data_IF_033437909861
#
_entry.id   IF_033437909861
#
_cell.length_a   1.000
_cell.length_b   1.000
_cell.length_c   1.000
_cell.angle_alpha   90.00
_cell.angle_beta   90.00
_cell.angle_gamma   90.00
#
_symmetry.space_group_name_H-M   'P 1'
#
loop_
_entity.id
_entity.type
_entity.pdbx_description
1 polymer ?
#
# COMPACT_ATOMS: atom_id res chain seq x y z
N UNK A 1 -10.49 -24.90 -65.26
CA UNK A 1 -10.50 -25.11 -64.11
C UNK A 1 -8.62 -23.93 -64.26
N UNK A 2 -8.94 -22.35 -63.91
CA UNK A 2 -8.04 -22.12 -63.63
C UNK A 2 -6.83 -21.96 -62.18
N UNK A 3 -5.78 -23.08 -62.13
CA UNK A 3 -5.48 -23.48 -61.22
C UNK A 3 -4.09 -21.80 -60.88
N UNK A 4 -4.54 -21.12 -60.31
CA UNK A 4 -3.52 -20.33 -59.76
C UNK A 4 -2.24 -21.31 -59.21
N UNK A 5 -1.37 -20.88 -60.13
CA UNK A 5 -0.08 -21.52 -60.08
C UNK A 5 0.64 -20.60 -58.66
N UNK A 6 0.53 -20.87 -57.52
CA UNK A 6 1.28 -20.31 -56.70
C UNK A 6 2.64 -20.21 -56.35
N UNK A 7 3.36 -19.25 -57.08
CA UNK A 7 4.57 -19.37 -57.33
C UNK A 7 5.71 -19.05 -55.93
N UNK A 8 5.95 -20.31 -55.91
CA UNK A 8 7.05 -20.70 -54.26
C UNK A 8 8.06 -19.59 -54.55
N UNK A 9 8.84 -19.01 -55.77
CA UNK A 9 9.89 -18.96 -56.05
C UNK A 9 9.79 -17.12 -55.32
N UNK A 10 8.94 -16.79 -55.29
CA UNK A 10 8.28 -15.62 -54.75
C UNK A 10 8.22 -15.28 -53.22
N UNK A 11 7.30 -16.60 -52.55
CA UNK A 11 7.11 -16.68 -51.27
C UNK A 11 8.23 -17.15 -50.58
N UNK A 12 9.18 -17.96 -51.40
CA UNK A 12 10.83 -18.06 -50.56
C UNK A 12 11.49 -17.13 -50.34
N UNK A 13 11.34 -16.17 -51.13
CA UNK A 13 12.27 -15.12 -50.84
C UNK A 13 11.43 -14.08 -49.53
N UNK A 14 10.37 -13.95 -49.14
CA UNK A 14 9.44 -13.73 -48.12
C UNK A 14 9.88 -14.31 -46.52
N UNK A 15 10.28 -15.83 -46.78
CA UNK A 15 10.29 -16.69 -45.71
C UNK A 15 11.81 -16.19 -44.88
N UNK A 16 12.62 -15.66 -45.31
CA UNK A 16 13.66 -15.29 -44.76
C UNK A 16 13.64 -14.19 -43.91
N UNK A 17 12.71 -13.01 -44.23
CA UNK A 17 12.27 -12.13 -43.38
C UNK A 17 10.96 -12.57 -42.57
N UNK A 18 10.35 -13.23 -42.84
CA UNK A 18 9.23 -13.46 -41.81
C UNK A 18 10.17 -14.09 -40.92
N UNK A 19 10.60 -15.55 -40.83
CA UNK A 19 11.80 -15.87 -40.05
C UNK A 19 12.49 -15.63 -39.20
N UNK A 20 13.06 -14.20 -39.97
CA UNK A 20 13.61 -13.01 -38.79
C UNK A 20 12.99 -12.17 -38.23
N UNK A 21 12.03 -11.67 -38.64
CA UNK A 21 10.73 -10.28 -37.93
C UNK A 21 10.14 -11.38 -36.83
N UNK A 22 9.94 -12.60 -37.22
CA UNK A 22 8.58 -13.06 -36.15
C UNK A 22 9.27 -13.00 -34.61
N UNK A 23 10.63 -13.67 -34.99
CA UNK A 23 11.16 -14.02 -33.74
C UNK A 23 11.24 -12.62 -32.78
N UNK A 24 11.75 -11.65 -33.42
CA UNK A 24 11.79 -10.51 -32.68
C UNK A 24 10.56 -9.79 -32.60
N UNK A 25 9.53 -9.97 -32.93
CA UNK A 25 8.18 -9.66 -32.81
C UNK A 25 7.51 -10.60 -31.13
N UNK A 26 8.09 -11.45 -31.30
CA UNK A 26 7.51 -12.64 -30.44
C UNK A 26 9.02 -12.36 -28.88
N UNK A 27 9.83 -11.95 -29.19
CA UNK A 27 10.70 -11.89 -28.32
C UNK A 27 10.81 -10.28 -27.44
N UNK A 28 9.90 -9.44 -28.32
CA UNK A 28 9.72 -8.21 -27.89
C UNK A 28 8.20 -8.02 -26.91
N UNK A 29 7.37 -9.20 -27.55
CA UNK A 29 5.91 -9.10 -26.97
C UNK A 29 6.40 -9.79 -25.22
N UNK A 30 6.93 -10.96 -25.18
CA UNK A 30 7.50 -11.51 -24.14
C UNK A 30 7.97 -10.89 -23.23
N UNK A 31 9.36 -9.89 -23.51
CA UNK A 31 9.83 -9.10 -22.87
C UNK A 31 8.85 -8.12 -22.40
N UNK A 32 7.82 -7.32 -23.08
CA UNK A 32 7.10 -6.45 -22.49
C UNK A 32 6.02 -6.75 -21.50
N UNK A 33 5.78 -8.21 -22.00
CA UNK A 33 4.45 -8.94 -21.07
C UNK A 33 5.42 -9.14 -19.77
N UNK A 34 6.58 -9.67 -19.68
CA UNK A 34 7.41 -9.98 -18.40
C UNK A 34 7.44 -8.61 -17.71
N UNK A 35 8.20 -7.55 -18.24
CA UNK A 35 8.44 -6.17 -17.43
C UNK A 35 6.77 -6.06 -16.71
N UNK A 36 5.82 -5.84 -17.87
CA UNK A 36 4.31 -5.45 -16.98
C UNK A 36 4.27 -6.54 -15.72
N UNK A 37 4.33 -7.81 -16.14
CA UNK A 37 4.09 -8.46 -14.65
C UNK A 37 4.88 -8.46 -13.78
N UNK A 38 6.09 -8.23 -14.02
CA UNK A 38 7.14 -7.89 -12.69
C UNK A 38 6.56 -6.36 -12.16
N UNK A 39 6.41 -5.51 -12.90
CA UNK A 39 5.92 -4.16 -12.20
C UNK A 39 5.07 -4.64 -11.80
N UNK A 40 3.85 -4.79 -11.75
CA UNK A 40 2.19 -5.79 -10.87
C UNK A 40 3.09 -6.70 -10.08
N UNK A 41 4.21 -7.11 -9.40
CA UNK A 41 4.11 -8.25 -8.64
C UNK A 41 5.33 -7.09 -7.66
N UNK A 42 5.77 -6.59 -7.99
CA UNK A 42 6.38 -5.36 -6.93
C UNK A 42 5.34 -4.70 -6.31
N UNK A 43 4.40 -3.77 -6.87
CA UNK A 43 3.15 -3.07 -7.01
C UNK A 43 2.82 -3.98 -5.73
N UNK A 44 2.19 -5.09 -5.80
CA UNK A 44 1.20 -6.01 -5.04
C UNK A 44 1.87 -6.44 -3.76
N UNK A 45 3.67 -6.52 -3.72
CA UNK A 45 4.33 -6.89 -2.42
C UNK A 45 4.22 -5.58 -1.63
N UNK A 46 4.36 -4.43 -2.45
CA UNK A 46 4.51 -3.48 -1.44
C UNK A 46 3.50 -3.22 -1.06
N UNK A 47 2.29 -2.97 -1.60
CA UNK A 47 0.79 -2.70 -0.90
C UNK A 47 0.68 -3.92 0.11
N UNK A 48 1.25 -4.47 -0.06
CA UNK A 48 0.82 -6.54 1.24
C UNK A 48 1.73 -5.88 1.89
N UNK A 49 3.22 -5.17 2.20
CA UNK A 49 3.82 -5.04 3.32
C UNK A 49 3.23 -3.59 4.56
N UNK A 50 2.68 -2.86 3.33
CA UNK A 50 2.13 -1.76 4.01
C UNK A 50 1.10 -2.58 4.75
N UNK A 51 -0.04 -3.15 3.96
CA UNK A 51 -1.21 -4.11 4.59
C UNK A 51 -0.74 -4.80 5.73
N UNK A 52 0.13 -5.37 5.82
CA UNK A 52 0.46 -5.95 7.31
C UNK A 52 0.91 -4.97 8.14
N UNK A 53 1.99 -3.97 8.08
CA UNK A 53 1.81 -2.79 8.92
C UNK A 53 0.79 -1.97 9.37
N UNK A 54 0.09 -1.73 8.65
CA UNK A 54 -1.36 -1.56 9.33
C UNK A 54 -1.87 -2.22 10.09
N UNK A 55 -1.71 -3.44 10.11
CA UNK A 55 -2.10 -4.03 10.93
C UNK A 55 -1.57 -4.13 12.67
N UNK A 56 -0.41 -3.63 12.63
CA UNK A 56 0.02 -3.62 13.55
C UNK A 56 0.19 -2.30 14.27
N UNK A 57 -0.24 -1.35 13.77
CA UNK A 57 -1.08 0.08 14.15
C UNK A 57 -2.09 0.04 14.53
N UNK A 58 -3.19 -0.77 14.12
CA UNK A 58 -4.32 -1.35 14.12
C UNK A 58 -4.40 -1.69 15.79
N UNK A 59 -3.34 -2.38 15.85
CA UNK A 59 -3.31 -3.50 17.37
C UNK A 59 -2.69 -2.60 18.39
N UNK A 60 -2.26 -1.85 18.16
CA UNK A 60 -1.86 -0.34 18.85
C UNK A 60 -2.67 0.42 19.45
N UNK A 61 -3.47 0.76 18.67
CA UNK A 61 -4.74 1.99 19.23
C UNK A 61 -5.85 0.57 19.27
N UNK A 62 -6.30 -0.78 18.99
CA UNK A 62 -7.01 -1.18 20.06
C UNK A 62 -5.88 -1.76 21.63
N UNK A 63 -5.37 -1.50 21.85
CA UNK A 63 -4.69 -1.76 23.00
C UNK A 63 -4.79 -0.55 24.13
N UNK A 64 -5.23 0.50 23.48
CA UNK A 64 -5.84 1.86 24.03
C UNK A 64 -7.30 1.55 24.40
N UNK A 65 -7.81 0.62 23.97
CA UNK A 65 -9.13 0.43 24.73
C UNK A 65 -9.47 -0.36 26.22
N UNK A 66 -8.33 -1.09 26.09
CA UNK A 66 -8.02 -1.88 27.35
C UNK A 66 -7.93 -1.09 28.53
N UNK A 67 -7.23 0.02 28.39
CA UNK A 67 -7.57 1.18 29.69
C UNK A 67 -8.62 1.33 29.73
N UNK A 68 -9.59 1.89 28.99
CA UNK A 68 -10.86 2.50 29.01
C UNK A 68 -11.51 1.46 29.87
N UNK A 69 -11.16 -0.09 29.77
CA UNK A 69 -12.55 -0.95 30.90
C UNK A 69 -12.42 -1.47 31.84
N UNK A 70 -11.21 -0.79 32.31
CA UNK A 70 -10.78 -2.01 33.92
C UNK A 70 -10.25 -0.79 34.69
N UNK A 71 -10.48 -1.12 35.91
CA UNK A 71 -9.98 -0.67 37.20
C UNK A 71 -8.54 -0.71 37.25
N UNK A 72 -7.72 0.09 36.34
CA UNK A 72 -6.55 0.10 36.16
C UNK A 72 -5.63 1.14 37.32
N UNK A 73 -4.87 0.83 38.11
CA UNK A 73 -4.26 1.94 38.65
C UNK A 73 -3.13 2.80 37.92
N UNK A 74 -3.11 4.25 38.29
CA UNK A 74 -2.57 4.90 37.88
C UNK A 74 -1.09 4.96 36.95
N UNK A 75 -0.14 4.39 37.40
CA UNK A 75 0.98 3.80 37.17
C UNK A 75 0.87 3.30 35.75
N UNK A 76 0.10 2.14 35.80
CA UNK A 76 -0.18 0.96 34.84
C UNK A 76 -0.76 1.88 33.52
N UNK A 77 -1.56 3.14 33.43
CA UNK A 77 -2.24 3.34 32.71
C UNK A 77 -0.94 4.66 32.12
N UNK A 78 -0.17 4.87 33.11
CA UNK A 78 0.63 6.10 32.51
C UNK A 78 2.03 5.12 31.45
N UNK A 79 2.34 3.81 32.04
CA UNK A 79 2.89 3.23 31.18
C UNK A 79 2.53 2.40 29.36
N UNK A 80 1.31 2.15 29.76
CA UNK A 80 0.61 1.71 28.43
C UNK A 80 0.37 3.24 27.96
N UNK A 81 -0.11 3.98 28.31
CA UNK A 81 0.63 5.58 27.33
C UNK A 81 1.74 5.55 26.72
N UNK A 82 2.57 5.47 27.91
CA UNK A 82 3.85 5.72 26.79
C UNK A 82 4.51 4.65 25.80
N UNK A 83 3.83 3.56 26.14
CA UNK A 83 4.13 2.60 25.32
C UNK A 83 3.35 2.93 23.89
N UNK A 84 2.02 3.04 24.00
CA UNK A 84 1.61 3.37 22.90
C UNK A 84 1.99 4.68 22.08
N UNK A 85 2.49 5.30 22.76
CA UNK A 85 3.13 6.73 21.41
C UNK A 85 4.59 6.02 21.26
N UNK A 86 5.07 5.68 21.74
CA UNK A 86 6.50 5.21 21.16
C UNK A 86 6.17 4.48 20.26
N UNK A 87 5.14 3.29 19.95
CA UNK A 87 5.25 2.22 19.53
C UNK A 87 4.09 3.28 17.88
N UNK A 88 3.00 4.13 18.32
CA UNK A 88 2.83 5.11 16.91
C UNK A 88 4.31 5.82 16.27
N UNK A 89 4.92 6.29 16.95
CA UNK A 89 5.66 7.45 16.28
C UNK A 89 7.13 6.63 15.68
N UNK A 90 7.03 5.13 16.19
CA UNK A 90 7.95 4.52 15.66
C UNK A 90 7.50 4.09 14.07
N UNK A 91 6.00 3.59 14.13
CA UNK A 91 5.30 3.10 13.05
C UNK A 91 5.41 4.18 12.04
N UNK A 92 4.89 5.59 12.39
CA UNK A 92 5.22 6.41 11.57
C UNK A 92 6.29 7.12 11.02
N UNK A 93 7.38 6.61 11.53
CA UNK A 93 8.78 6.93 11.07
C UNK A 93 8.98 5.76 9.88
N UNK A 94 8.73 5.08 9.75
CA UNK A 94 9.51 3.63 9.35
C UNK A 94 8.48 4.14 8.14
N UNK A 95 6.87 4.19 7.97
CA UNK A 95 5.88 3.93 6.98
C UNK A 95 5.52 5.21 6.25
N UNK A 96 5.68 6.43 6.35
CA UNK A 96 5.30 7.89 6.20
C UNK A 96 5.94 7.66 4.51
N UNK A 97 7.07 7.39 4.30
CA UNK A 97 7.82 7.10 2.70
C UNK A 97 7.17 5.72 1.88
N UNK A 98 6.71 4.81 2.51
CA UNK A 98 6.22 3.57 2.21
C UNK A 98 4.95 4.28 1.41
N UNK A 99 4.09 5.02 2.58
CA UNK A 99 2.59 5.47 1.70
C UNK A 99 2.53 6.38 0.67
N UNK A 100 3.96 7.02 0.72
CA UNK A 100 4.16 8.11 -0.56
C UNK A 100 4.47 7.72 -1.65
N UNK A 101 5.70 6.11 -1.22
CA UNK A 101 6.11 5.68 -2.52
C UNK A 101 4.31 4.57 -3.47
N UNK A 102 3.75 3.96 -2.22
CA UNK A 102 2.31 3.74 -2.68
C UNK A 102 1.30 4.08 -3.60
N UNK A 103 1.30 6.04 -3.27
CA UNK A 103 0.75 6.68 -3.88
C UNK A 103 1.36 6.94 -5.27
N UNK A 104 2.25 6.66 -5.86
CA UNK A 104 3.43 6.49 -7.18
C UNK A 104 3.04 5.26 -7.28
N UNK A 105 3.42 4.56 -6.66
CA UNK A 105 3.60 2.89 -7.40
C UNK A 105 1.80 2.71 -8.22
N UNK A 106 0.54 2.97 -7.20
CA UNK A 106 -0.58 2.45 -7.94
C UNK A 106 -1.25 3.72 -9.12
N UNK A 107 -0.53 4.44 -9.65
CA UNK A 107 -0.45 5.36 -10.77
C UNK A 107 -1.38 6.42 -10.36
N UNK A 108 -1.14 6.80 -9.28
CA UNK A 108 -2.06 7.85 -8.51
C UNK A 108 -3.27 7.46 -8.68
N UNK A 109 -3.95 5.91 -8.12
CA UNK A 109 -5.05 5.76 -8.06
C UNK A 109 -6.13 6.55 -6.84
N UNK A 110 -7.08 7.17 -7.19
CA UNK A 110 -7.45 8.15 -6.64
C UNK A 110 -8.20 7.57 -5.03
N UNK A 111 -8.64 6.17 -5.04
CA UNK A 111 -8.93 6.12 -4.11
C UNK A 111 -8.18 5.51 -2.86
N UNK A 112 -6.83 5.43 -3.10
CA UNK A 112 -5.61 4.67 -2.68
C UNK A 112 -4.93 6.67 -1.90
N UNK A 113 -5.02 7.09 -3.15
CA UNK A 113 -4.59 8.77 -2.47
C UNK A 113 -5.36 9.19 -1.62
N UNK A 114 -6.79 9.65 -1.60
CA UNK A 114 -7.97 9.80 -0.76
C UNK A 114 -7.47 9.01 0.77
N UNK A 115 -7.62 7.61 0.85
CA UNK A 115 -7.86 7.14 1.91
C UNK A 115 -6.18 7.05 2.66
N UNK A 116 -4.97 7.46 1.89
CA UNK A 116 -4.13 7.71 2.42
C UNK A 116 -3.71 8.67 3.17
N UNK A 117 -4.58 9.93 2.40
CA UNK A 117 -4.12 11.36 2.73
C UNK A 117 -5.08 11.39 4.21
N UNK A 118 -6.26 10.64 4.11
CA UNK A 118 -7.13 10.73 5.26
C UNK A 118 -6.47 10.26 6.81
N UNK A 119 -5.93 9.26 6.32
CA UNK A 119 -4.85 8.76 7.65
C UNK A 119 -3.59 9.16 7.58
N UNK A 120 -3.05 9.78 6.69
CA UNK A 120 -1.53 10.54 6.92
C UNK A 120 -2.10 12.13 7.84
N UNK A 121 -3.20 12.74 7.41
CA UNK A 121 -3.83 13.89 8.18
C UNK A 121 -3.98 13.33 9.81
N UNK A 122 -4.59 12.36 10.09
CA UNK A 122 -4.84 12.07 11.39
C UNK A 122 -3.34 11.53 11.96
N UNK A 123 -2.63 10.86 11.77
CA UNK A 123 -0.86 10.75 11.89
C UNK A 123 -0.16 12.54 12.28
N UNK A 124 -0.67 13.29 11.86
CA UNK A 124 0.05 13.96 11.49
C UNK A 124 -0.81 15.26 12.86
N UNK A 125 -2.08 14.96 13.13
CA UNK A 125 -2.22 15.37 14.01
C UNK A 125 -1.70 14.83 15.51
N UNK A 126 -1.44 13.17 15.46
CA UNK A 126 -1.05 12.96 16.35
C UNK A 126 0.05 13.23 17.04
N UNK A 127 1.52 13.75 15.60
CA UNK A 127 2.74 13.97 16.33
C UNK A 127 2.48 15.67 16.83
N UNK A 128 1.47 16.68 16.13
CA UNK A 128 1.13 17.69 17.08
C UNK A 128 0.98 17.83 18.21
N UNK A 129 -0.13 17.09 19.04
CA UNK A 129 -0.32 16.23 19.87
C UNK A 129 0.66 16.03 21.12
N UNK A 130 1.87 14.90 20.60
CA UNK A 130 3.04 15.01 21.34
C UNK A 130 3.52 16.01 21.44
N UNK A 131 3.68 16.85 19.98
CA UNK A 131 4.48 18.25 21.20
C UNK A 131 4.25 19.05 21.96
N UNK A 132 2.55 18.94 21.78
CA UNK A 132 1.90 19.94 22.90
C UNK A 132 1.91 19.26 23.95
N UNK A 133 1.43 18.04 24.50
CA UNK A 133 1.83 17.22 26.08
C UNK A 133 3.57 17.45 26.21
N UNK A 134 4.53 17.58 25.55
CA UNK A 134 5.72 18.22 26.11
C UNK A 134 5.58 19.59 26.51
N UNK A 135 4.63 20.23 26.00
CA UNK A 135 4.86 21.59 26.54
C UNK A 135 3.68 22.17 27.73
N UNK A 136 2.59 21.30 28.12
CA UNK A 136 1.59 21.48 28.69
C UNK A 136 1.28 20.31 29.99
N UNK A 137 1.97 20.79 31.24
CA UNK A 137 1.81 19.63 32.18
C UNK A 137 0.52 19.25 32.83
N UNK A 138 -0.44 19.69 31.51
CA UNK A 138 -1.71 18.84 31.70
C UNK A 138 -1.60 16.95 31.26
N UNK A 139 -1.65 16.29 32.39
CA UNK A 139 -2.19 14.97 32.43
C UNK A 139 -3.74 13.95 31.73
N UNK A 140 -4.36 15.35 30.96
CA UNK A 140 -5.75 14.92 30.41
C UNK A 140 -5.64 14.07 28.90
N UNK A 141 -5.09 13.23 28.55
CA UNK A 141 -5.34 12.84 27.17
C UNK A 141 -6.97 13.43 26.41
N UNK A 142 -6.74 14.46 26.16
CA UNK A 142 -8.12 14.78 25.86
C UNK A 142 -9.10 13.94 24.85
N UNK A 143 -10.09 12.93 25.56
CA UNK A 143 -10.52 11.83 25.36
C UNK A 143 -10.60 10.94 23.79
N UNK A 144 -9.91 10.46 23.38
CA UNK A 144 -9.65 9.59 22.15
C UNK A 144 -9.38 10.42 20.53
N UNK A 145 -8.32 10.28 20.63
CA UNK A 145 -7.63 11.20 19.57
C UNK A 145 -8.28 9.93 17.88
N UNK A 146 -9.40 10.95 17.94
CA UNK A 146 -10.32 10.38 16.92
C UNK A 146 -10.39 8.91 16.77
N UNK A 147 -10.33 7.69 17.35
CA UNK A 147 -9.69 6.25 17.97
C UNK A 147 -10.39 5.79 16.49
N UNK A 148 -11.35 6.07 16.15
CA UNK A 148 -12.37 5.37 15.67
C UNK A 148 -12.17 5.95 14.22
N UNK A 149 -12.05 7.46 13.79
CA UNK A 149 -11.88 7.77 13.23
C UNK A 149 -10.54 7.07 12.22
N UNK A 150 -9.29 6.93 13.05
CA UNK A 150 -8.28 6.45 12.66
C UNK A 150 -8.51 4.93 12.58
N UNK A 151 -9.14 4.37 12.79
CA UNK A 151 -9.38 2.92 13.05
C UNK A 151 -10.16 2.74 11.34
N UNK A 152 -11.05 3.29 11.18
CA UNK A 152 -12.05 3.45 10.67
C UNK A 152 -11.43 4.17 8.74
N UNK A 153 -10.26 5.54 9.08
CA UNK A 153 -9.41 5.13 8.01
C UNK A 153 -8.18 4.37 7.79
N UNK A 154 -7.78 3.50 8.65
CA UNK A 154 -6.61 2.65 8.27
C UNK A 154 -7.60 1.17 7.84
N UNK A 155 -8.89 0.98 7.95
CA UNK A 155 -9.81 0.23 7.14
C UNK A 155 -9.58 0.59 5.67
N UNK A 156 -10.27 1.69 5.23
CA UNK A 156 -10.34 2.41 4.21
C UNK A 156 -8.93 2.43 3.24
N UNK A 157 -7.63 2.12 4.12
CA UNK A 157 -6.19 1.67 3.26
C UNK A 157 -6.30 1.06 3.00
N UNK A 158 -6.63 -0.27 3.84
CA UNK A 158 -6.04 -1.71 3.78
C UNK A 158 -7.29 -1.81 2.69
N UNK A 159 -8.60 -1.24 2.71
CA UNK A 159 -9.46 -1.94 1.38
C UNK A 159 -8.81 -1.41 -0.11
N UNK A 160 -8.49 -0.05 0.12
CA UNK A 160 -7.94 0.67 -1.23
C UNK A 160 -7.10 -0.15 -2.19
N UNK A 161 -6.00 -0.91 -0.99
CA UNK A 161 -5.17 -1.63 -1.38
C UNK A 161 -5.47 -3.26 -1.54
N UNK A 162 -6.82 -3.49 -1.61
CA UNK A 162 -6.74 -5.19 -2.57
C UNK A 162 -6.65 -4.76 -4.02
N UNK A 163 -7.85 -4.29 -4.31
CA UNK A 163 -7.08 -4.15 -5.87
C UNK A 163 -5.89 -4.76 -6.19
N UNK A 164 -5.03 -3.86 -5.70
CA UNK A 164 -3.71 -4.40 -6.17
C UNK A 164 -2.73 -5.76 -5.24
N UNK A 165 -3.13 -6.14 -4.29
CA UNK A 165 -2.71 -7.00 -3.59
C UNK A 165 -3.34 -8.54 -4.55
N UNK A 166 -4.48 -8.37 -4.86
CA UNK A 166 -5.24 -9.58 -5.28
C UNK A 166 -5.15 -9.79 -6.20
N UNK A 167 -3.84 -9.57 -6.95
CA UNK A 167 -3.33 -9.83 -8.69
C UNK A 167 -4.01 -10.74 -8.84
N UNK A 168 -5.15 -11.24 -9.16
CA UNK A 168 -5.83 -12.16 -10.09
C UNK A 168 -5.30 -11.80 -11.23
N UNK A 169 -4.48 -13.11 -11.79
CA UNK A 169 -4.11 -13.45 -13.16
C UNK A 169 -6.02 -13.66 -13.45
N UNK A 170 -6.19 -12.53 -13.99
CA UNK A 170 -7.17 -12.48 -15.48
C UNK A 170 -6.68 -13.20 -16.91
N UNK A 171 -6.53 -14.58 -16.49
CA UNK A 171 -6.31 -15.23 -17.70
C UNK A 171 -6.71 -14.96 -18.87
#
# INVERSE_FOLDING_TARGET
MVVCSFDWELASKFIPLITGLVPIGITWFLYRQWHTQKQKEVIANECKDLWYKLDDLEKSYKKLSEITSYTISVSDQQEIEKKFFSDVKEWIYENLSKMSLIKKLTNNDKNVIESIDLLDNDLSSFNTYLMLKRFSNRSEIPKLVKKNDVLANINKVKDSLIPFINFSKRK
#
